data_IF_753405746656
#
_entry.id   IF_753405746656
#
_cell.length_a   1.000
_cell.length_b   1.000
_cell.length_c   1.000
_cell.angle_alpha   90.00
_cell.angle_beta   90.00
_cell.angle_gamma   90.00
#
_symmetry.space_group_name_H-M   'P 1'
#
loop_
_entity.id
_entity.type
_entity.pdbx_description
1 polymer ?
#
# COMPACT_ATOMS: atom_id res chain seq x y z
N UNK A 1 8.90 -6.76 -21.06
CA UNK A 1 8.81 -5.30 -19.84
C UNK A 1 7.87 -6.21 -18.08
N UNK A 2 8.51 -6.08 -16.96
CA UNK A 2 7.79 -6.54 -15.82
C UNK A 2 7.31 -5.60 -15.10
N UNK A 3 6.38 -5.33 -14.76
CA UNK A 3 5.90 -3.56 -14.23
C UNK A 3 5.21 -4.57 -12.79
N UNK A 4 6.00 -3.47 -11.73
CA UNK A 4 5.42 -3.85 -10.33
C UNK A 4 5.19 -3.02 -10.06
N UNK A 5 4.40 -2.84 -8.88
CA UNK A 5 4.07 -1.57 -7.55
C UNK A 5 4.38 -2.35 -6.36
N UNK A 6 4.61 -0.85 -4.76
CA UNK A 6 4.36 -1.43 -3.97
C UNK A 6 3.44 -1.53 -3.62
N UNK A 7 2.81 -2.60 -2.05
CA UNK A 7 1.59 -2.93 -1.73
C UNK A 7 1.75 -1.89 -0.44
N UNK A 8 0.13 -0.82 -0.87
CA UNK A 8 -0.10 -0.08 0.31
C UNK A 8 -0.35 -0.34 1.72
N UNK A 9 0.62 -0.71 2.45
CA UNK A 9 0.35 -1.42 3.64
C UNK A 9 0.31 -0.18 4.58
N UNK A 10 1.04 1.49 4.67
CA UNK A 10 0.98 2.41 5.37
C UNK A 10 0.06 3.34 5.52
N UNK A 11 -1.21 3.35 4.78
CA UNK A 11 -2.15 4.21 4.95
C UNK A 11 -2.01 5.43 3.92
N UNK A 12 -0.99 5.44 2.83
CA UNK A 12 -1.01 6.06 1.92
C UNK A 12 0.72 6.08 1.83
N UNK A 13 1.14 7.02 0.82
CA UNK A 13 2.84 7.15 0.51
C UNK A 13 2.87 8.20 0.49
N UNK A 14 2.44 9.18 1.33
CA UNK A 14 2.77 10.67 1.11
C UNK A 14 2.58 10.95 2.74
N UNK A 15 3.95 11.23 3.71
CA UNK A 15 4.32 12.10 4.85
C UNK A 15 3.39 13.37 4.92
N UNK A 16 3.36 14.31 4.03
CA UNK A 16 3.00 15.39 3.95
C UNK A 16 0.93 15.70 3.51
N UNK A 17 0.52 14.34 3.47
CA UNK A 17 -0.65 14.50 2.96
C UNK A 17 -1.35 13.95 4.11
N UNK A 18 -2.59 14.20 4.63
CA UNK A 18 -3.18 13.33 6.05
C UNK A 18 -3.69 11.88 5.24
N UNK A 19 -4.91 12.45 4.72
CA UNK A 19 -5.38 11.13 4.18
C UNK A 19 -5.34 11.23 2.58
N UNK A 20 -5.30 10.06 1.99
CA UNK A 20 -4.79 9.68 0.45
C UNK A 20 -6.42 8.81 0.04
N UNK A 21 -7.20 8.37 1.02
CA UNK A 21 -8.21 7.57 0.48
C UNK A 21 -7.88 5.98 0.58
N UNK A 22 -6.50 5.64 1.55
CA UNK A 22 -5.85 3.99 1.32
C UNK A 22 -5.73 3.86 2.62
N UNK A 23 -6.97 3.04 3.08
CA UNK A 23 -6.78 2.74 3.95
C UNK A 23 -5.93 1.30 4.40
N UNK A 24 -5.46 1.68 6.17
CA UNK A 24 -3.90 0.71 6.22
C UNK A 24 -4.57 -0.83 6.54
N UNK A 25 -5.89 -0.95 5.95
CA UNK A 25 -6.01 -2.50 6.39
C UNK A 25 -5.58 -3.57 5.14
N UNK A 26 -5.93 -4.83 5.66
CA UNK A 26 -5.51 -6.05 4.86
C UNK A 26 -6.45 -6.50 3.47
N UNK A 27 -7.78 -5.88 3.96
CA UNK A 27 -8.63 -5.96 3.27
C UNK A 27 -8.61 -5.08 1.24
N UNK A 28 -8.12 -3.76 1.96
CA UNK A 28 -7.59 -2.86 1.05
C UNK A 28 -6.71 -3.50 0.22
N UNK A 29 -5.42 -3.80 1.22
CA UNK A 29 -4.32 -4.40 -0.01
C UNK A 29 -4.58 -5.75 -0.43
N UNK A 30 -5.45 -6.64 -0.24
CA UNK A 30 -6.30 -7.77 -1.39
C UNK A 30 -7.06 -7.11 -2.00
N UNK A 31 -7.79 -6.36 -2.22
CA UNK A 31 -8.46 -5.36 -3.23
C UNK A 31 -6.87 -4.95 -4.38
N UNK A 32 -6.30 -4.21 -3.54
CA UNK A 32 -5.16 -3.73 -4.53
C UNK A 32 -4.61 -5.08 -5.30
N UNK A 33 -4.00 -5.87 -4.97
CA UNK A 33 -3.42 -7.22 -5.52
C UNK A 33 -4.57 -7.63 -6.28
N UNK A 34 -5.67 -7.81 -6.15
CA UNK A 34 -6.14 -8.56 -7.31
C UNK A 34 -6.80 -8.05 -8.27
N UNK A 35 -6.85 -6.11 -8.30
CA UNK A 35 -7.03 -5.69 -9.30
C UNK A 35 -5.64 -5.30 -10.17
N UNK A 36 -4.39 -5.26 -9.65
CA UNK A 36 -3.28 -4.98 -10.12
C UNK A 36 -2.83 -6.42 -10.81
N UNK A 37 -2.96 -7.55 -10.62
CA UNK A 37 -2.91 -9.07 -11.09
C UNK A 37 -3.84 -8.52 -12.55
N UNK A 38 -5.39 -8.06 -12.31
CA UNK A 38 -6.51 -7.88 -13.64
C UNK A 38 -5.62 -6.85 -14.45
N UNK A 39 -5.01 -5.93 -13.61
CA UNK A 39 -4.41 -4.80 -14.52
C UNK A 39 -3.11 -5.29 -15.65
N UNK A 40 -2.71 -6.62 -15.02
CA UNK A 40 -1.51 -6.83 -15.78
C UNK A 40 -0.52 -6.43 -14.86
N UNK A 41 -0.18 -6.56 -13.81
CA UNK A 41 1.45 -6.25 -13.03
C UNK A 41 1.41 -7.71 -12.68
N UNK A 42 2.82 -7.79 -13.21
CA UNK A 42 3.56 -8.75 -12.60
C UNK A 42 4.24 -9.23 -11.05
N UNK A 43 4.30 -8.36 -10.46
CA UNK A 43 5.03 -8.40 -9.29
C UNK A 43 4.53 -7.32 -8.10
N UNK A 44 4.36 -7.55 -6.95
CA UNK A 44 4.20 -6.36 -5.88
C UNK A 44 5.30 -6.34 -4.45
N UNK A 45 5.44 -5.57 -4.18
CA UNK A 45 7.01 -5.56 -3.40
C UNK A 45 6.20 -5.06 -1.88
N UNK A 46 6.51 -6.13 -0.72
CA UNK A 46 5.95 -5.64 0.66
C UNK A 46 6.58 -5.22 1.28
N UNK A 47 6.91 -4.08 1.78
CA UNK A 47 7.87 -3.32 2.59
C UNK A 47 7.49 -4.45 4.01
N UNK A 48 8.66 -4.47 4.89
CA UNK A 48 9.07 -5.13 6.39
C UNK A 48 9.20 -4.15 7.67
N UNK A 49 8.60 -3.38 8.33
CA UNK A 49 8.85 -3.00 9.50
C UNK A 49 7.97 -2.64 10.75
N UNK A 50 8.64 -3.19 11.69
CA UNK A 50 7.26 -3.05 12.84
C UNK A 50 6.82 -1.86 13.40
N UNK A 51 7.32 -0.37 12.98
CA UNK A 51 6.47 0.69 12.56
C UNK A 51 6.16 1.59 11.56
N UNK A 52 4.85 2.37 11.35
CA UNK A 52 4.82 3.16 10.21
C UNK A 52 5.53 4.36 10.27
N UNK A 53 6.37 4.20 8.78
CA UNK A 53 7.29 5.12 8.67
C UNK A 53 7.08 6.34 7.78
N UNK A 54 5.66 6.49 7.31
CA UNK A 54 4.82 7.35 6.58
C UNK A 54 3.84 8.26 7.09
N UNK A 55 3.22 7.35 8.07
CA UNK A 55 2.15 8.18 8.81
C UNK A 55 1.96 8.05 10.33
N UNK A 56 3.00 7.29 10.62
CA UNK A 56 3.40 7.10 11.94
C UNK A 56 2.35 6.50 12.75
N UNK A 57 2.04 7.10 14.20
CA UNK A 57 1.35 6.03 15.14
C UNK A 57 0.14 6.40 15.20
N UNK A 58 -0.35 6.93 14.54
CA UNK A 58 -1.90 7.83 14.40
C UNK A 58 -2.65 7.47 12.96
N UNK A 59 -3.54 6.85 13.28
CA UNK A 59 -4.53 5.70 12.70
C UNK A 59 -4.60 5.15 11.09
N UNK A 60 -4.08 4.10 11.47
CA UNK A 60 -4.28 2.99 10.54
C UNK A 60 -6.09 2.63 10.10
#
# INVERSE_FOLDING_TARGET
>A
MKLGFWLPIFGGWLRNVEDENMPATFDYAKQVIQTGEKLGFDVTLIAELYLNDIKGFHRS
#
